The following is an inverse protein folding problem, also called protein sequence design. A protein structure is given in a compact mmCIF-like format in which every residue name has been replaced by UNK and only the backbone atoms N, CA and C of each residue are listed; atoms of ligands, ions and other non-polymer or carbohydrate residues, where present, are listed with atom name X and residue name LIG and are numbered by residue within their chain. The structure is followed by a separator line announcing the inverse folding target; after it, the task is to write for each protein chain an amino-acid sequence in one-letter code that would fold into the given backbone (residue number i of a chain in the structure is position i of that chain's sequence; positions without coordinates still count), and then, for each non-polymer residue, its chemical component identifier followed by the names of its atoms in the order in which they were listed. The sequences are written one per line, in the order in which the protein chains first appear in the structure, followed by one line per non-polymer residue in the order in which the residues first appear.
data_IF_736402917783
#
_entry.id   IF_736402917783
#
_cell.length_a   1.000
_cell.length_b   1.000
_cell.length_c   1.000
_cell.angle_alpha   90.00
_cell.angle_beta   90.00
_cell.angle_gamma   90.00
#
_symmetry.space_group_name_H-M   'P 1'
#
loop_
_entity.id
_entity.type
_entity.pdbx_description
1 polymer ?
#
# COMPACT_ATOMS: atom_id res chain seq x y z
N UNK A 1 -74.54 9.86 -54.95
CA UNK A 1 -72.60 9.82 -54.38
C UNK A 1 -72.53 10.99 -52.81
N UNK A 2 -72.16 10.23 -52.35
CA UNK A 2 -71.60 10.83 -50.68
C UNK A 2 -69.93 11.36 -51.28
N UNK A 3 -69.47 11.94 -51.38
CA UNK A 3 -67.77 12.30 -51.50
C UNK A 3 -67.86 12.23 -49.75
N UNK A 4 -66.44 11.36 -49.58
CA UNK A 4 -66.04 11.22 -47.99
C UNK A 4 -65.28 12.29 -47.98
N UNK A 5 -65.59 13.46 -47.35
CA UNK A 5 -64.79 14.43 -46.86
C UNK A 5 -63.34 14.27 -46.53
N UNK A 6 -62.79 13.14 -45.70
CA UNK A 6 -61.83 12.94 -44.93
C UNK A 6 -61.02 11.70 -45.91
N UNK A 7 -60.85 11.77 -47.15
CA UNK A 7 -60.06 10.53 -47.67
C UNK A 7 -58.55 10.61 -47.79
N UNK A 8 -58.08 12.61 -47.75
CA UNK A 8 -56.86 12.89 -47.82
C UNK A 8 -56.42 13.55 -46.24
N UNK A 9 -56.92 13.36 -45.51
CA UNK A 9 -56.41 14.06 -43.99
C UNK A 9 -55.86 12.70 -43.36
N UNK A 10 -54.20 12.83 -43.65
CA UNK A 10 -53.14 11.90 -42.57
C UNK A 10 -53.30 12.64 -41.36
N UNK A 11 -53.57 11.81 -40.41
CA UNK A 11 -53.67 12.14 -38.71
C UNK A 11 -51.96 12.22 -38.95
N UNK A 12 -51.46 13.06 -38.77
CA UNK A 12 -49.93 13.14 -38.22
C UNK A 12 -49.64 12.18 -36.91
N UNK A 13 -49.31 10.97 -36.44
CA UNK A 13 -48.98 10.48 -35.59
C UNK A 13 -47.60 11.45 -35.35
N UNK A 14 -47.86 11.56 -33.59
CA UNK A 14 -46.26 12.02 -33.00
C UNK A 14 -45.16 10.95 -32.86
N UNK A 15 -44.91 10.86 -34.88
CA UNK A 15 -43.67 9.84 -34.79
C UNK A 15 -42.63 10.10 -34.77
N UNK A 16 -42.34 11.47 -34.62
CA UNK A 16 -41.10 12.25 -35.06
C UNK A 16 -40.81 13.45 -33.49
N UNK A 17 -41.51 13.29 -32.45
CA UNK A 17 -41.21 13.73 -31.38
C UNK A 17 -40.02 13.13 -30.56
N UNK A 18 -39.17 13.87 -30.25
CA UNK A 18 -37.61 13.15 -29.28
C UNK A 18 -38.19 13.93 -27.87
N UNK A 19 -39.06 12.88 -27.23
CA UNK A 19 -39.27 12.72 -26.01
C UNK A 19 -38.05 12.07 -25.17
N UNK A 20 -36.66 12.43 -25.72
CA UNK A 20 -35.67 12.30 -24.62
C UNK A 20 -35.10 12.66 -24.15
N UNK A 21 -35.89 14.08 -23.81
CA UNK A 21 -35.96 15.33 -22.39
C UNK A 21 -36.32 14.75 -21.29
N UNK A 22 -35.40 14.03 -20.93
CA UNK A 22 -35.23 13.90 -19.53
C UNK A 22 -35.44 14.81 -18.55
N UNK A 23 -36.23 15.35 -18.04
CA UNK A 23 -36.28 16.77 -16.87
C UNK A 23 -35.13 16.95 -15.98
N UNK A 24 -34.08 17.49 -16.17
CA UNK A 24 -33.22 17.10 -15.39
C UNK A 24 -33.56 17.96 -13.93
N UNK A 25 -34.24 17.30 -12.84
CA UNK A 25 -34.50 18.66 -11.41
C UNK A 25 -33.15 18.71 -11.11
N UNK A 26 -33.00 19.88 -11.40
CA UNK A 26 -31.92 20.64 -10.54
C UNK A 26 -32.48 20.88 -8.84
N UNK A 27 -31.70 19.39 -8.10
CA UNK A 27 -32.16 19.53 -6.88
C UNK A 27 -31.22 20.64 -5.71
N UNK A 28 -30.34 21.01 -6.47
CA UNK A 28 -29.53 22.00 -5.42
C UNK A 28 -28.28 21.01 -4.70
N UNK A 29 -28.13 19.88 -5.01
CA UNK A 29 -27.30 19.07 -4.78
C UNK A 29 -25.38 19.70 -5.45
N UNK A 30 -25.03 19.56 -4.60
CA UNK A 30 -23.29 20.00 -4.96
C UNK A 30 -23.14 18.68 -6.19
N UNK A 31 -22.31 18.82 -6.95
CA UNK A 31 -21.52 17.99 -8.20
C UNK A 31 -20.74 16.89 -7.37
N UNK A 32 -20.16 15.80 -7.83
CA UNK A 32 -19.67 15.08 -7.50
C UNK A 32 -17.88 15.45 -7.57
N UNK A 33 -17.59 16.67 -8.38
CA UNK A 33 -16.61 17.56 -8.48
C UNK A 33 -16.18 18.35 -7.60
N UNK A 34 -17.25 18.96 -6.73
CA UNK A 34 -17.74 20.27 -5.36
C UNK A 34 -16.89 19.68 -4.59
N UNK A 35 -15.52 20.77 -4.21
CA UNK A 35 -15.59 20.64 -2.93
C UNK A 35 -16.17 20.41 -1.93
N UNK A 36 -17.53 20.66 -1.71
CA UNK A 36 -18.86 20.25 -0.71
C UNK A 36 -19.34 19.04 -0.94
N UNK A 37 -18.97 18.38 -1.79
CA UNK A 37 -19.31 16.90 -2.18
C UNK A 37 -19.66 15.99 -1.00
N UNK A 38 -18.22 15.92 -0.35
CA UNK A 38 -17.78 14.81 0.43
C UNK A 38 -18.34 15.29 1.70
N UNK A 39 -18.68 16.42 2.09
CA UNK A 39 -19.34 17.01 3.44
C UNK A 39 -21.15 17.08 3.05
N UNK A 40 -21.46 16.96 1.89
CA UNK A 40 -22.65 16.54 1.92
C UNK A 40 -23.43 15.29 1.61
N UNK A 41 -22.46 14.28 0.88
CA UNK A 41 -22.30 12.88 0.92
C UNK A 41 -22.74 12.33 2.35
N UNK A 42 -21.48 12.79 3.58
CA UNK A 42 -21.59 12.75 4.70
C UNK A 42 -23.00 13.07 5.70
N UNK A 43 -23.64 14.30 5.46
CA UNK A 43 -24.67 14.69 6.21
C UNK A 43 -25.96 13.55 5.64
N UNK A 44 -25.42 12.88 4.89
CA UNK A 44 -26.86 11.65 4.38
C UNK A 44 -26.82 10.54 5.35
N UNK A 45 -25.74 10.08 5.81
CA UNK A 45 -25.49 9.04 7.22
C UNK A 45 -26.43 9.47 8.38
N UNK A 46 -26.82 8.44 8.73
CA UNK A 46 -27.50 8.06 10.08
C UNK A 46 -26.32 7.97 11.05
N UNK A 47 -26.79 8.19 12.52
CA UNK A 47 -25.61 8.29 13.53
C UNK A 47 -25.29 7.05 13.79
N UNK A 48 -25.91 5.95 13.52
CA UNK A 48 -25.78 4.63 13.80
C UNK A 48 -25.14 4.06 12.76
N UNK A 49 -25.21 4.40 11.53
CA UNK A 49 -24.12 4.36 10.28
C UNK A 49 -22.87 4.99 10.02
N UNK A 50 -22.33 5.71 11.55
CA UNK A 50 -20.95 6.16 11.56
C UNK A 50 -20.42 5.59 12.87
N UNK A 51 -19.32 5.25 12.50
CA UNK A 51 -18.09 4.67 13.90
C UNK A 51 -17.45 6.17 13.87
N UNK A 52 -17.30 6.93 15.17
CA UNK A 52 -15.79 7.68 14.92
C UNK A 52 -16.18 8.77 13.23
N UNK A 53 -17.29 9.54 13.06
CA UNK A 53 -17.07 9.94 11.78
C UNK A 53 -16.95 9.23 10.73
N UNK A 54 -16.64 8.07 10.74
CA UNK A 54 -16.86 7.22 9.33
C UNK A 54 -17.55 6.76 8.84
N UNK A 55 -18.03 6.51 8.04
CA UNK A 55 -18.98 5.27 7.37
C UNK A 55 -18.78 3.99 7.59
N UNK A 56 -19.65 2.99 8.05
CA UNK A 56 -20.20 1.62 7.87
C UNK A 56 -20.00 1.25 6.53
N UNK A 57 -20.31 0.15 6.19
CA UNK A 57 -20.36 -0.49 4.87
C UNK A 57 -21.71 -0.59 4.57
N UNK A 58 -22.46 -0.97 5.86
CA UNK A 58 -24.03 -0.80 5.39
C UNK A 58 -24.80 0.66 5.38
N UNK A 59 -23.84 1.60 5.70
CA UNK A 59 -24.80 3.22 5.58
C UNK A 59 -23.81 3.45 3.77
N UNK A 60 -22.86 2.79 3.75
CA UNK A 60 -22.48 2.93 2.28
C UNK A 60 -23.15 2.53 1.57
N UNK A 61 -23.67 1.35 1.78
CA UNK A 61 -25.08 0.80 1.05
C UNK A 61 -25.86 1.57 0.09
N UNK A 62 -26.41 2.13 1.49
CA UNK A 62 -28.33 2.82 1.37
C UNK A 62 -27.77 4.25 0.51
N UNK A 63 -26.56 4.95 1.27
CA UNK A 63 -26.56 6.27 0.70
C UNK A 63 -25.91 6.01 -0.58
N UNK A 64 -25.46 4.81 -1.30
CA UNK A 64 -24.91 4.58 -2.89
C UNK A 64 -25.95 4.43 -3.88
N UNK A 65 -26.72 4.00 -3.26
CA UNK A 65 -28.25 3.56 -3.18
C UNK A 65 -29.05 4.88 -3.76
N UNK A 66 -29.28 5.57 -2.97
CA UNK A 66 -29.50 6.83 -2.49
C UNK A 66 -29.31 7.60 -3.89
N UNK A 67 -27.71 7.86 -3.81
CA UNK A 67 -27.22 9.08 -4.97
C UNK A 67 -27.24 8.41 -6.35
N UNK A 68 -26.64 6.75 -6.93
CA UNK A 68 -26.07 6.00 -8.18
C UNK A 68 -27.18 5.24 -8.56
N UNK A 69 -28.70 5.02 -7.74
CA UNK A 69 -29.80 4.31 -8.30
C UNK A 69 -29.15 2.61 -7.80
N UNK A 70 -30.16 1.54 -8.08
CA UNK A 70 -30.23 0.58 -7.46
C UNK A 70 -28.94 -0.08 -7.81
N UNK A 71 -28.51 -1.44 -6.86
CA UNK A 71 -27.28 -1.64 -7.23
C UNK A 71 -28.02 -2.98 -7.20
N UNK A 72 -27.43 -4.08 -8.70
CA UNK A 72 -27.92 -4.62 -9.47
C UNK A 72 -26.87 -5.67 -8.85
N UNK A 73 -25.61 -6.13 -8.32
CA UNK A 73 -24.97 -6.44 -8.09
C UNK A 73 -24.08 -5.98 -7.13
N UNK A 74 -23.74 -7.10 -5.98
CA UNK A 74 -22.57 -6.69 -5.17
C UNK A 74 -21.95 -7.90 -5.01
N UNK A 75 -21.03 -8.31 -4.97
CA UNK A 75 -20.24 -9.49 -4.68
C UNK A 75 -18.81 -9.66 -4.73
N UNK A 76 -18.01 -10.39 -4.25
CA UNK A 76 -16.76 -11.05 -4.46
C UNK A 76 -16.65 -11.35 -5.55
N UNK A 77 -15.42 -10.36 -6.64
CA UNK A 77 -15.26 -11.13 -8.22
C UNK A 77 -13.91 -12.23 -7.51
N UNK A 78 -13.42 -12.35 -6.68
CA UNK A 78 -12.23 -12.91 -6.53
C UNK A 78 -11.90 -13.09 -5.04
N UNK A 79 -11.36 -14.20 -4.76
CA UNK A 79 -11.35 -14.68 -3.09
C UNK A 79 -10.01 -15.48 -3.32
N UNK A 80 -9.08 -15.14 -1.94
CA UNK A 80 -7.79 -15.57 -1.52
C UNK A 80 -7.91 -15.88 0.00
N UNK A 81 -8.42 -17.27 0.55
CA UNK A 81 -8.23 -17.50 1.52
C UNK A 81 -6.82 -17.70 2.24
N UNK A 82 -6.90 -17.83 3.08
CA UNK A 82 -5.42 -18.28 3.96
C UNK A 82 -4.60 -19.29 3.60
N UNK A 83 -3.60 -19.51 3.12
CA UNK A 83 -3.55 -20.72 2.74
C UNK A 83 -2.74 -21.57 3.70
N UNK A 84 -1.92 -22.92 3.72
CA UNK A 84 -1.43 -23.45 4.48
C UNK A 84 0.08 -23.24 3.84
N UNK A 85 0.75 -22.97 4.67
CA UNK A 85 2.15 -22.00 4.80
C UNK A 85 2.41 -20.40 4.39
N UNK A 86 0.95 -19.61 4.80
CA UNK A 86 1.19 -18.77 4.84
C UNK A 86 0.73 -17.89 6.19
N UNK A 87 2.29 -18.12 7.11
CA UNK A 87 2.20 -17.93 8.71
C UNK A 87 1.31 -16.75 8.85
N UNK A 88 1.00 -15.65 8.13
CA UNK A 88 0.76 -14.46 9.01
C UNK A 88 -1.13 -14.74 8.95
N UNK A 89 -1.81 -15.92 7.69
CA UNK A 89 -2.99 -15.93 7.40
C UNK A 89 -3.61 -14.99 7.04
N UNK A 90 -3.10 -14.75 6.41
CA UNK A 90 -3.57 -13.59 5.42
C UNK A 90 -4.83 -13.69 3.88
N UNK A 91 -5.72 -13.00 3.95
CA UNK A 91 -6.80 -12.84 3.11
C UNK A 91 -6.92 -11.88 2.54
N UNK A 92 -7.23 -12.18 1.01
CA UNK A 92 -7.27 -11.20 0.11
C UNK A 92 -8.49 -11.53 -0.71
N UNK A 93 -9.66 -10.52 -0.78
CA UNK A 93 -10.78 -10.37 -1.39
C UNK A 93 -10.68 -9.18 -2.19
N UNK A 94 -11.24 -9.24 -3.71
CA UNK A 94 -11.84 -8.26 -4.48
C UNK A 94 -13.25 -8.48 -4.85
N UNK A 95 -13.56 -7.25 -4.49
CA UNK A 95 -14.95 -6.74 -4.68
C UNK A 95 -15.47 -5.81 -5.62
N UNK A 96 -16.48 -6.51 -6.29
CA UNK A 96 -16.95 -5.35 -7.34
C UNK A 96 -18.98 -5.15 -6.67
N UNK A 97 -19.29 -4.13 -7.63
CA UNK A 97 -20.42 -3.53 -7.56
C UNK A 97 -20.66 -3.04 -8.92
N UNK A 98 -21.88 -3.07 -9.28
CA UNK A 98 -22.74 -2.61 -10.81
C UNK A 98 -24.00 -2.05 -9.86
N UNK A 99 -24.25 -0.61 -11.00
CA UNK A 99 -25.37 0.25 -10.62
C UNK A 99 -26.59 -0.21 -12.20
N UNK A 100 -27.55 -0.31 -11.98
CA UNK A 100 -28.43 -0.14 -12.78
C UNK A 100 -27.93 0.50 -13.97
N UNK A 101 -27.59 1.50 -13.95
CA UNK A 101 -27.13 2.51 -14.70
C UNK A 101 -25.87 2.02 -15.98
N UNK A 102 -25.36 0.50 -15.63
CA UNK A 102 -24.18 0.35 -15.68
C UNK A 102 -23.05 0.34 -15.58
N UNK A 103 -22.66 1.76 -14.38
CA UNK A 103 -21.66 1.65 -13.64
C UNK A 103 -20.95 0.60 -12.74
N UNK A 104 -19.38 0.54 -13.16
CA UNK A 104 -19.24 -0.63 -11.92
C UNK A 104 -18.09 0.16 -11.55
N UNK A 105 -17.60 -0.70 -10.19
CA UNK A 105 -17.13 0.07 -9.37
C UNK A 105 -16.42 -1.46 -8.49
N UNK A 106 -14.99 -1.52 -8.72
CA UNK A 106 -14.44 -2.03 -7.48
C UNK A 106 -12.91 -2.29 -6.98
N UNK A 107 -12.80 -2.74 -5.88
CA UNK A 107 -11.83 -2.78 -4.79
C UNK A 107 -11.19 -3.69 -4.03
N UNK A 108 -9.88 -4.18 -3.13
CA UNK A 108 -9.75 -4.99 -3.03
C UNK A 108 -9.00 -4.73 -1.54
N UNK A 109 -8.72 -5.74 -0.73
CA UNK A 109 -8.77 -5.37 0.54
C UNK A 109 -8.04 -6.42 1.10
N UNK A 110 -7.49 -6.47 2.05
CA UNK A 110 -6.68 -7.63 2.87
C UNK A 110 -7.04 -7.60 4.26
N UNK A 111 -6.99 -8.77 4.82
CA UNK A 111 -7.05 -9.09 6.42
C UNK A 111 -6.32 -9.99 7.07
N UNK A 112 -5.06 -9.55 7.76
CA UNK A 112 -4.55 -10.40 8.51
C UNK A 112 -3.92 -10.30 9.74
N UNK A 113 -3.60 -10.73 10.61
CA UNK A 113 -2.89 -10.30 12.23
C UNK A 113 -2.62 -8.86 12.45
N UNK A 114 -1.65 -8.41 11.52
CA UNK A 114 -1.42 -6.89 11.93
C UNK A 114 -2.15 -6.15 11.58
N UNK A 115 -3.11 -5.75 10.76
CA UNK A 115 -3.84 -4.58 9.78
C UNK A 115 -5.30 -5.31 10.49
N UNK A 116 -5.81 -5.86 11.29
CA UNK A 116 -7.12 -6.38 11.68
C UNK A 116 -7.02 -6.42 13.35
N UNK A 117 -8.11 -6.13 14.10
CA UNK A 117 -8.42 -6.34 15.42
C UNK A 117 -8.20 -7.78 15.58
N UNK A 118 -8.22 -8.27 16.87
CA UNK A 118 -7.80 -9.87 17.41
C UNK A 118 -9.13 -10.43 17.10
N UNK A 119 -10.46 -9.41 17.77
CA UNK A 119 -11.53 -10.15 17.68
C UNK A 119 -12.13 -10.39 16.20
N UNK A 120 -11.72 -9.51 15.14
CA UNK A 120 -11.97 -9.66 13.56
C UNK A 120 -11.35 -10.92 12.73
N UNK A 121 -10.12 -10.73 13.23
CA UNK A 121 -8.70 -11.79 12.75
C UNK A 121 -9.27 -13.25 12.45
N UNK A 122 -10.31 -13.30 13.15
CA UNK A 122 -10.80 -15.17 13.33
C UNK A 122 -11.37 -15.05 11.71
N UNK A 123 -11.88 -14.52 11.76
CA UNK A 123 -13.06 -14.13 10.48
C UNK A 123 -12.20 -13.14 8.95
N UNK A 124 -10.90 -13.51 8.71
CA UNK A 124 -10.04 -12.62 8.03
C UNK A 124 -10.40 -13.02 6.64
N UNK A 125 -11.04 -13.96 6.26
CA UNK A 125 -11.76 -13.72 5.04
C UNK A 125 -12.97 -12.66 4.86
N UNK A 126 -13.99 -12.77 5.70
CA UNK A 126 -15.31 -11.93 5.73
C UNK A 126 -15.24 -10.80 6.01
N UNK A 127 -13.88 -10.54 7.13
CA UNK A 127 -13.49 -9.03 7.19
C UNK A 127 -12.59 -8.52 5.94
N UNK A 128 -12.01 -9.16 5.11
CA UNK A 128 -11.47 -8.70 3.94
C UNK A 128 -12.18 -8.39 2.94
N UNK A 129 -13.23 -8.86 2.99
CA UNK A 129 -14.76 -8.31 1.64
C UNK A 129 -15.75 -7.41 2.68
N UNK A 130 -15.71 -7.17 3.40
CA UNK A 130 -16.68 -6.14 3.99
C UNK A 130 -15.48 -4.48 3.86
N UNK A 131 -14.02 -4.78 4.19
CA UNK A 131 -13.85 -3.37 3.91
C UNK A 131 -13.10 -3.79 2.20
N UNK A 132 -13.85 -4.60 0.87
CA UNK A 132 -13.24 -4.74 -0.40
C UNK A 132 -14.52 -3.57 -0.45
N UNK A 133 -15.88 -4.25 0.02
CA UNK A 133 -17.05 -3.43 0.04
C UNK A 133 -17.41 -2.24 0.01
N UNK A 134 -16.55 -1.79 1.36
CA UNK A 134 -16.45 -0.72 1.98
C UNK A 134 -15.47 0.15 0.92
N UNK A 135 -14.60 0.10 0.38
CA UNK A 135 -13.72 1.05 -0.39
C UNK A 135 -13.94 0.77 -1.65
N UNK A 136 -15.39 -0.20 -2.24
CA UNK A 136 -15.48 0.17 -3.22
C UNK A 136 -16.68 0.86 -3.49
N UNK A 137 -17.71 0.86 -2.52
CA UNK A 137 -18.90 1.84 -2.12
C UNK A 137 -18.31 3.63 -2.03
N UNK A 138 -17.07 3.85 -1.44
CA UNK A 138 -16.20 5.06 -1.32
C UNK A 138 -15.59 5.02 -2.58
N UNK A 139 -15.31 4.55 -3.59
CA UNK A 139 -15.08 4.77 -4.32
C UNK A 139 -16.43 5.40 -5.31
N UNK A 140 -17.10 5.05 -5.58
CA UNK A 140 -18.81 4.94 -6.31
C UNK A 140 -19.00 6.13 -5.74
N UNK A 141 -18.82 6.46 -4.21
CA UNK A 141 -19.29 7.89 -3.83
C UNK A 141 -18.37 9.13 -3.71
N UNK A 142 -17.25 8.61 -4.27
CA UNK A 142 -15.85 9.45 -4.14
C UNK A 142 -15.62 10.28 -2.89
N UNK A 143 -15.82 9.41 -1.74
CA UNK A 143 -15.29 10.06 -0.58
C UNK A 143 -14.24 10.11 0.05
N UNK A 144 -13.32 10.79 0.90
CA UNK A 144 -12.04 10.95 1.63
C UNK A 144 -12.22 10.30 2.61
N UNK A 145 -13.22 9.92 3.42
CA UNK A 145 -12.68 9.43 4.76
C UNK A 145 -13.04 7.72 4.55
N UNK A 146 -12.09 7.25 5.48
CA UNK A 146 -12.15 5.95 5.36
C UNK A 146 -13.62 4.98 5.96
N UNK A 147 -13.56 3.84 5.27
CA UNK A 147 -14.89 3.07 6.23
C UNK A 147 -14.51 2.71 7.56
N UNK A 148 -15.22 2.54 8.28
CA UNK A 148 -14.84 2.45 9.89
C UNK A 148 -14.19 0.85 9.52
N UNK A 149 -14.31 -0.18 9.01
CA UNK A 149 -13.94 -1.32 9.04
C UNK A 149 -12.71 -1.55 8.34
N UNK A 150 -12.20 -0.46 7.64
CA UNK A 150 -10.73 -0.43 7.55
C UNK A 150 -9.42 0.19 8.47
N UNK A 151 -10.48 0.80 9.48
CA UNK A 151 -9.48 1.17 10.53
C UNK A 151 -8.94 0.29 11.17
N UNK A 152 -7.48 0.22 11.34
CA UNK A 152 -6.75 -0.14 12.37
C UNK A 152 -6.62 0.48 13.95
N UNK A 153 -6.47 0.15 14.74
CA UNK A 153 -5.35 0.66 15.84
C UNK A 153 -4.22 0.52 16.26
N UNK A 154 -4.03 -0.85 15.31
CA UNK A 154 -2.43 -1.73 15.45
C UNK A 154 -1.52 -0.95 14.70
N UNK A 155 -0.31 -0.91 15.23
CA UNK A 155 0.83 -0.35 14.47
C UNK A 155 1.16 -1.03 13.73
N UNK A 156 0.61 -1.22 12.81
CA UNK A 156 0.38 -2.09 11.06
C UNK A 156 2.52 -2.21 10.85
N UNK A 157 2.41 -1.20 11.00
CA UNK A 157 4.07 -0.79 10.41
C UNK A 157 5.29 -1.58 10.90
N UNK A 158 5.37 -1.52 12.56
CA UNK A 158 5.76 -2.18 13.36
C UNK A 158 5.88 -3.44 13.26
N UNK A 159 4.15 -3.89 13.25
CA UNK A 159 4.33 -5.44 13.15
C UNK A 159 4.70 -6.11 11.94
N UNK A 160 4.13 -5.64 10.94
CA UNK A 160 5.04 -5.85 9.67
C UNK A 160 6.25 -6.06 9.88
N UNK A 161 7.48 -5.38 9.86
CA UNK A 161 8.94 -5.22 10.56
C UNK A 161 8.89 -6.00 11.57
N UNK A 162 8.19 -6.41 12.73
CA UNK A 162 8.87 -7.67 13.36
C UNK A 162 7.83 -9.08 12.74
N UNK A 163 7.37 -9.36 11.80
CA UNK A 163 7.19 -10.14 11.22
C UNK A 163 7.96 -10.59 10.07
N UNK A 164 8.59 -9.68 9.45
CA UNK A 164 9.76 -9.72 8.70
C UNK A 164 11.29 -10.30 9.18
N UNK A 165 11.25 -9.54 10.09
CA UNK A 165 12.04 -10.14 11.29
C UNK A 165 12.10 -11.89 11.80
N UNK A 166 10.62 -12.31 11.75
CA UNK A 166 10.67 -13.17 12.60
C UNK A 166 10.89 -14.49 11.01
N UNK A 167 10.94 -14.03 9.63
CA UNK A 167 10.49 -14.83 8.49
C UNK A 167 12.13 -14.97 8.17
N UNK A 168 12.89 -14.40 8.90
CA UNK A 168 14.38 -14.33 7.85
C UNK A 168 14.30 -13.66 6.25
N UNK A 169 13.39 -12.93 5.53
CA UNK A 169 13.16 -12.62 4.36
C UNK A 169 13.24 -11.34 4.81
N UNK A 170 14.79 -11.06 4.96
CA UNK A 170 15.94 -9.55 4.38
C UNK A 170 16.20 -9.54 3.00
N UNK A 171 15.08 -9.20 2.13
CA UNK A 171 15.80 -8.73 1.07
C UNK A 171 16.12 -7.15 0.57
N UNK A 172 15.85 -5.99 1.88
CA UNK A 172 15.83 -4.74 1.87
C UNK A 172 16.04 -4.00 2.96
N UNK A 173 16.24 -4.14 4.03
CA UNK A 173 17.24 -3.20 4.77
C UNK A 173 17.33 -4.11 6.27
N UNK A 174 18.62 -4.77 5.97
CA UNK A 174 19.39 -5.14 7.00
C UNK A 174 18.79 -4.29 8.61
N UNK A 175 19.06 -3.96 9.71
CA UNK A 175 19.18 -4.31 10.64
C UNK A 175 20.73 -4.98 10.60
N UNK A 176 21.63 -4.77 10.26
CA UNK A 176 22.68 -4.96 10.36
C UNK A 176 23.03 -5.23 11.63
N UNK A 177 23.35 -6.64 11.53
CA UNK A 177 24.06 -6.96 13.12
C UNK A 177 25.62 -6.67 12.93
N UNK A 178 25.56 -5.46 13.56
CA UNK A 178 27.04 -4.43 13.40
C UNK A 178 28.33 -5.82 14.22
N UNK A 179 27.35 -6.46 15.33
CA UNK A 179 28.26 -7.45 16.57
C UNK A 179 28.58 -7.93 15.93
N UNK A 180 28.28 -8.90 14.74
CA UNK A 180 28.82 -10.33 14.11
C UNK A 180 30.06 -9.80 13.46
N UNK A 181 30.46 -11.24 13.48
CA UNK A 181 32.32 -10.97 12.82
C UNK A 181 32.05 -10.33 11.26
N UNK A 182 33.08 -9.84 10.66
CA UNK A 182 33.01 -9.01 9.61
C UNK A 182 32.89 -10.68 8.35
N UNK A 183 31.88 -9.77 7.39
CA UNK A 183 31.84 -10.92 6.38
C UNK A 183 33.03 -11.06 5.29
N UNK A 184 32.92 -12.01 4.12
CA UNK A 184 34.18 -12.61 3.64
C UNK A 184 33.87 -11.38 2.30
N UNK A 185 32.90 -10.93 1.98
CA UNK A 185 32.83 -9.75 1.22
C UNK A 185 33.54 -8.30 1.80
N UNK A 186 33.16 -8.42 2.80
CA UNK A 186 33.86 -6.95 3.56
C UNK A 186 35.11 -7.32 3.59
N UNK A 187 35.96 -8.12 3.89
CA UNK A 187 37.35 -8.58 3.97
C UNK A 187 38.04 -8.65 2.43
N UNK A 188 36.76 -8.59 1.25
CA UNK A 188 37.74 -8.75 0.09
C UNK A 188 37.34 -7.59 -0.28
N UNK A 189 36.91 -6.87 0.00
CA UNK A 189 36.53 -5.30 -0.37
C UNK A 189 37.78 -4.32 -0.10
N UNK A 190 38.14 -4.60 1.55
CA UNK A 190 39.62 -4.17 2.34
C UNK A 190 40.47 -4.37 1.46
N UNK A 191 40.68 -5.91 1.28
CA UNK A 191 42.02 -5.99 0.24
C UNK A 191 42.19 -5.26 -0.42
N UNK A 192 41.35 -5.46 -1.36
CA UNK A 192 41.53 -4.94 -3.51
C UNK A 192 41.59 -3.81 -3.03
N UNK A 193 40.77 -2.48 -2.06
CA UNK A 193 41.17 -1.31 -2.04
C UNK A 193 42.92 -0.94 -1.12
N UNK A 194 42.60 -1.63 -0.41
CA UNK A 194 43.98 -1.83 0.54
C UNK A 194 45.30 -1.65 -0.93
N UNK A 195 45.10 -2.79 -1.43
CA UNK A 195 45.85 -2.98 -2.36
C UNK A 195 45.98 -1.93 -3.55
N UNK A 196 44.81 -1.32 -4.35
CA UNK A 196 44.30 0.00 -4.79
C UNK A 196 45.32 0.79 -4.32
N UNK A 197 45.00 1.58 -2.82
CA UNK A 197 45.87 2.91 -2.55
C UNK A 197 47.40 2.85 -2.05
N UNK A 198 47.65 1.16 -1.94
CA UNK A 198 49.16 0.89 -1.54
C UNK A 198 49.05 0.99 0.09
N UNK A 199 48.23 0.83 0.75
CA UNK A 199 48.23 1.04 2.18
C UNK A 199 47.56 -0.44 3.39
N UNK A 200 48.39 -0.66 4.38
CA UNK A 200 48.52 -1.67 5.29
C UNK A 200 47.07 -1.62 6.08
N UNK A 201 46.26 -2.71 5.62
CA UNK A 201 45.02 -3.20 6.02
C UNK A 201 44.83 -3.27 7.50
N UNK A 202 46.13 -3.92 8.71
CA UNK A 202 45.70 -3.73 9.78
C UNK A 202 46.68 -2.89 10.35
N UNK A 203 47.10 -1.79 10.30
CA UNK A 203 47.41 -0.73 10.73
C UNK A 203 45.82 0.19 10.51
N UNK A 204 45.51 0.43 9.45
CA UNK A 204 43.45 0.83 9.29
C UNK A 204 42.84 0.21 10.44
N UNK A 205 42.80 -1.06 10.36
CA UNK A 205 41.69 -1.54 11.27
C UNK A 205 42.07 -1.19 12.74
N UNK A 206 43.57 -0.89 13.27
CA UNK A 206 44.07 -0.32 14.45
C UNK A 206 44.01 0.54 14.97
N UNK A 207 43.95 1.70 13.69
CA UNK A 207 43.55 3.19 14.17
C UNK A 207 42.43 3.49 14.44
N UNK A 208 41.25 2.79 13.09
CA UNK A 208 40.06 3.15 12.81
C UNK A 208 38.99 2.66 13.54
N UNK A 209 39.44 1.32 14.13
CA UNK A 209 38.72 0.35 14.86
C UNK A 209 39.02 -0.22 15.90
N UNK A 210 39.85 0.01 16.18
CA UNK A 210 40.97 -0.43 17.89
C UNK A 210 41.21 -1.84 17.75
N UNK A 211 41.24 -2.08 16.34
CA UNK A 211 41.09 -3.86 16.51
C UNK A 211 42.87 -4.65 16.13
N UNK A 212 42.96 -5.21 17.04
CA UNK A 212 44.20 -6.03 17.67
C UNK A 212 44.34 -7.48 16.63
N UNK A 213 43.38 -7.87 16.63
CA UNK A 213 43.23 -9.11 16.45
C UNK A 213 42.22 -9.53 15.07
N UNK A 214 42.03 -9.55 13.47
CA UNK A 214 41.85 -9.18 12.38
C UNK A 214 40.23 -10.66 12.21
N UNK A 215 40.67 -11.61 12.84
CA UNK A 215 39.42 -12.61 13.17
C UNK A 215 38.77 -11.97 13.80
N UNK A 216 38.57 -10.92 14.91
CA UNK A 216 37.14 -10.17 16.00
C UNK A 216 37.06 -9.16 15.32
N UNK A 217 37.16 -8.72 14.25
CA UNK A 217 36.09 -7.61 13.92
C UNK A 217 35.23 -8.09 13.45
N UNK A 218 34.49 -6.85 13.68
CA UNK A 218 33.19 -6.92 13.61
C UNK A 218 32.69 -6.50 12.40
N UNK A 219 31.42 -6.82 12.09
CA UNK A 219 30.31 -6.14 10.79
C UNK A 219 30.85 -4.67 10.57
N UNK A 220 30.61 -3.69 12.22
CA UNK A 220 30.43 -2.28 12.14
C UNK A 220 31.84 -1.96 11.67
N UNK A 221 33.10 -2.50 12.64
CA UNK A 221 34.20 -2.19 12.54
C UNK A 221 35.05 -1.79 11.02
N UNK A 222 34.58 -3.37 10.60
CA UNK A 222 35.00 -3.41 9.03
C UNK A 222 33.96 -2.44 8.12
N UNK A 223 32.90 -2.18 8.34
CA UNK A 223 31.84 -0.82 7.94
C UNK A 223 33.09 0.26 7.83
N UNK A 224 33.32 0.75 9.04
CA UNK A 224 33.75 1.82 9.48
C UNK A 224 35.43 2.18 8.67
N UNK A 225 36.15 0.99 8.47
CA UNK A 225 37.07 1.09 7.92
C UNK A 225 37.19 1.28 6.78
N UNK A 226 35.70 0.56 5.66
CA UNK A 226 35.75 0.39 4.22
C UNK A 226 34.76 2.23 4.34
N UNK A 227 34.25 2.95 5.04
CA UNK A 227 34.08 4.01 5.01
C UNK A 227 35.41 4.84 5.00
N UNK A 228 36.42 4.91 5.84
CA UNK A 228 37.44 5.72 5.62
C UNK A 228 38.78 5.16 4.50
N UNK A 229 38.33 3.92 4.14
CA UNK A 229 39.36 3.70 2.81
C UNK A 229 38.74 4.94 1.27
N UNK A 230 37.23 4.64 1.25
CA UNK A 230 37.03 5.00 0.46
C UNK A 230 36.90 6.70 0.33
N UNK A 231 36.99 7.54 1.70
CA UNK A 231 37.60 9.02 1.92
C UNK A 231 39.01 9.03 1.22
N UNK A 232 40.20 7.69 1.53
CA UNK A 232 41.68 7.95 1.06
C UNK A 232 41.44 8.22 -0.31
N UNK A 233 40.33 7.52 -0.93
CA UNK A 233 40.10 7.01 -2.32
C UNK A 233 40.31 8.62 -2.64
N UNK A 234 39.36 9.22 -2.31
CA UNK A 234 38.71 10.77 -2.67
C UNK A 234 39.79 11.53 -2.58
N UNK A 235 40.83 11.58 -1.55
CA UNK A 235 41.70 12.54 -0.86
C UNK A 235 43.14 11.61 -0.67
N UNK A 236 44.05 11.19 -1.55
CA UNK A 236 44.89 10.79 -1.40
C UNK A 236 45.92 11.04 -0.58
N UNK A 237 46.08 12.61 -0.83
CA UNK A 237 46.96 13.37 0.20
C UNK A 237 46.86 13.45 1.92
N UNK A 238 45.71 12.77 2.02
CA UNK A 238 45.19 12.71 3.73
C UNK A 238 45.83 10.91 4.05
N UNK A 239 46.43 10.40 3.55
CA UNK A 239 46.55 8.95 3.62
C UNK A 239 48.27 9.09 4.43
N UNK A 240 48.19 8.69 6.13
CA UNK A 240 49.28 8.93 6.91
C UNK A 240 50.71 8.45 6.32
N UNK A 241 51.49 8.76 6.28
CA UNK A 241 52.95 7.88 5.63
C UNK A 241 53.11 6.49 6.15
N UNK A 242 52.53 6.47 7.88
CA UNK A 242 52.89 5.23 8.36
C UNK A 242 52.13 3.90 7.72
N UNK A 243 51.24 4.53 6.86
CA UNK A 243 50.09 3.54 6.56
C UNK A 243 50.65 3.01 5.46
N UNK A 244 51.23 3.59 4.67
CA UNK A 244 51.91 3.44 3.04
C UNK A 244 52.32 1.75 3.04
N UNK A 245 52.22 0.91 2.33
CA UNK A 245 52.84 -0.22 1.87
C UNK A 245 51.77 -1.13 2.41
N UNK A 246 50.79 -2.14 1.17
CA UNK A 246 50.33 -3.01 1.16
C UNK A 246 50.90 -4.60 1.68
N UNK A 247 50.05 -4.53 2.55
CA UNK A 247 50.62 -6.15 2.84
C UNK A 247 49.59 -7.12 2.96
N UNK A 248 49.52 -8.18 2.13
CA UNK A 248 49.36 -9.12 1.28
C UNK A 248 48.62 -10.34 2.80
N UNK A 249 49.18 -10.55 3.78
CA UNK A 249 49.30 -11.45 4.67
C UNK A 249 48.12 -10.83 6.02
N UNK A 250 47.63 -9.54 5.57
CA UNK A 250 47.02 -8.82 7.02
C UNK A 250 45.98 -9.76 7.30
N UNK A 251 45.13 -10.51 7.19
CA UNK A 251 44.11 -11.42 7.94
C UNK A 251 44.81 -12.66 8.47
N UNK A 252 46.24 -12.82 8.61
CA UNK A 252 46.94 -14.02 9.85
C UNK A 252 47.13 -13.07 10.86
#
# INVERSE_FOLDING_TARGET
MKDDLFEDVELATPSNTDTSVKDVIEDGSPLPTDPKWNDYVLSLFEENELFDKMPLTNGLRRVAELLMGRIVFSGPSQVFPPQSGNEIGRSTVVWKIQFEDGSTFCDVADSWEGNTDDMFCVYSTATAATRAEGRALRKALRLRVVAAEEVTKKDTAKIAQDISKKKGLDVSSSEYDSSGTMTGPQANFIDGKSKQLNVDAQKILKEVANVVNVSKTTKKQASDVIEKLNEYQQKKDTIPTDFIGYNQDWRN
#
